data_IF_671132712028
#
_entry.id   IF_671132712028
#
_cell.length_a   1.000
_cell.length_b   1.000
_cell.length_c   1.000
_cell.angle_alpha   90.00
_cell.angle_beta   90.00
_cell.angle_gamma   90.00
#
_symmetry.space_group_name_H-M   'P 1'
#
loop_
_entity.id
_entity.type
_entity.pdbx_description
1 polymer ?
#
# COMPACT_ATOMS: atom_id res chain seq x y z
N UNK A 1 -21.15 16.26 11.80
CA UNK A 1 -20.35 14.58 12.11
C UNK A 1 -18.98 14.84 12.00
N UNK A 2 -18.29 14.39 13.32
CA UNK A 2 -16.78 14.40 12.93
C UNK A 2 -15.99 13.95 11.99
N UNK A 3 -15.62 14.48 11.09
CA UNK A 3 -14.94 13.79 9.72
C UNK A 3 -13.77 12.87 10.09
N UNK A 4 -13.66 11.77 9.41
CA UNK A 4 -12.99 10.41 9.11
C UNK A 4 -11.85 11.09 9.15
N UNK A 5 -10.97 10.44 10.35
CA UNK A 5 -9.26 10.30 10.15
C UNK A 5 -8.84 9.42 8.82
N UNK A 6 -8.51 9.67 7.68
CA UNK A 6 -8.21 8.94 6.38
C UNK A 6 -6.72 8.94 6.23
N UNK A 7 -6.25 7.59 5.54
CA UNK A 7 -5.28 7.80 5.61
C UNK A 7 -4.55 7.01 3.82
N UNK A 8 -3.68 6.92 3.40
CA UNK A 8 -3.06 6.20 2.30
C UNK A 8 -1.45 6.17 2.31
N UNK A 9 -1.06 4.87 2.09
CA UNK A 9 0.05 4.27 2.58
C UNK A 9 1.07 3.90 1.22
N UNK A 10 2.03 4.14 0.69
CA UNK A 10 2.86 3.52 -0.45
C UNK A 10 3.54 2.87 0.51
N UNK A 11 3.64 1.18 0.07
CA UNK A 11 5.03 0.17 -0.04
C UNK A 11 5.51 0.17 -1.38
N UNK A 12 6.03 -1.38 -1.39
CA UNK A 12 6.45 -1.97 -2.88
C UNK A 12 5.87 -1.75 -3.36
N UNK A 13 4.73 -1.20 -4.18
CA UNK A 13 4.00 -1.26 -5.33
C UNK A 13 4.20 -0.12 -6.44
N UNK A 14 3.47 0.13 -7.41
CA UNK A 14 3.56 0.64 -8.70
C UNK A 14 2.87 2.12 -8.68
N UNK A 15 2.53 2.80 -7.75
CA UNK A 15 1.33 3.74 -7.39
C UNK A 15 0.05 3.51 -8.37
N UNK A 16 -0.17 2.31 -8.93
CA UNK A 16 -1.20 2.41 -10.04
C UNK A 16 -2.35 2.50 -9.30
N UNK A 17 -2.62 1.88 -7.94
CA UNK A 17 -3.91 1.80 -7.28
C UNK A 17 -4.40 3.34 -6.67
N UNK A 18 -3.25 3.44 -6.11
CA UNK A 18 -3.64 5.50 -5.59
C UNK A 18 -3.75 6.73 -7.47
N UNK A 19 -3.14 5.70 -8.34
CA UNK A 19 -3.88 6.46 -9.70
C UNK A 19 -5.16 5.61 -9.83
N UNK A 20 -5.45 4.75 -9.64
CA UNK A 20 -7.25 4.67 -9.81
C UNK A 20 -7.83 4.96 -8.46
N UNK A 21 -7.57 5.51 -7.62
CA UNK A 21 -8.38 6.35 -6.53
C UNK A 21 -8.01 7.44 -7.25
N UNK A 22 -7.20 8.27 -7.94
CA UNK A 22 -7.91 9.65 -8.58
C UNK A 22 -8.41 9.54 -9.99
N UNK A 23 -8.52 8.25 -10.05
CA UNK A 23 -9.95 8.03 -11.39
C UNK A 23 -10.74 8.05 -10.73
N UNK A 24 -11.28 8.36 -9.00
CA UNK A 24 -12.86 8.80 -8.78
C UNK A 24 -13.55 10.30 -9.32
N UNK A 25 -12.08 10.74 -9.82
CA UNK A 25 -13.00 12.52 -10.36
C UNK A 25 -13.44 12.97 -9.41
N UNK A 26 -14.79 13.40 -10.16
CA UNK A 26 -15.04 14.73 -9.37
C UNK A 26 -15.62 14.07 -8.17
N UNK A 27 -16.03 12.98 -7.46
CA UNK A 27 -16.26 12.05 -6.39
C UNK A 27 -15.45 12.34 -5.16
N UNK A 28 -13.96 12.87 -5.87
CA UNK A 28 -12.61 13.41 -4.47
C UNK A 28 -13.54 14.43 -4.07
N UNK A 29 -14.40 15.27 -4.60
CA UNK A 29 -14.50 16.41 -3.97
C UNK A 29 -15.73 16.56 -2.76
N UNK A 30 -16.40 15.17 -3.03
CA UNK A 30 -17.52 14.95 -2.09
C UNK A 30 -16.68 14.12 -0.94
N UNK A 31 -15.91 13.16 -1.59
CA UNK A 31 -14.89 12.17 -0.17
C UNK A 31 -14.31 13.30 0.64
N UNK A 32 -13.76 14.55 0.50
CA UNK A 32 -12.98 15.80 0.74
C UNK A 32 -14.01 16.74 1.89
N UNK A 33 -15.21 16.46 1.65
CA UNK A 33 -16.29 17.05 3.21
C UNK A 33 -16.20 16.01 4.26
N UNK A 34 -16.01 14.74 3.89
CA UNK A 34 -16.73 13.91 4.81
C UNK A 34 -15.19 13.47 5.40
N UNK A 35 -14.03 13.74 4.59
CA UNK A 35 -12.70 12.87 5.59
C UNK A 35 -11.85 13.87 5.83
N UNK A 36 -10.92 13.92 7.00
CA UNK A 36 -9.88 14.72 7.20
C UNK A 36 -8.33 13.75 6.64
N UNK A 37 -7.82 13.82 5.68
CA UNK A 37 -6.62 13.33 5.30
C UNK A 37 -5.33 13.24 5.69
N UNK A 38 -5.07 12.70 6.54
CA UNK A 38 -4.04 12.76 7.81
C UNK A 38 -2.75 12.47 7.54
N UNK A 39 -2.21 11.28 6.10
CA UNK A 39 -1.08 10.76 5.70
C UNK A 39 -1.44 10.62 4.35
N UNK A 40 -0.75 10.48 3.54
CA UNK A 40 -0.82 10.38 1.82
C UNK A 40 0.36 11.05 1.29
N UNK A 41 1.05 9.80 0.46
CA UNK A 41 1.95 10.54 -0.38
C UNK A 41 1.53 11.67 -1.20
N UNK A 42 -0.01 11.81 -1.32
CA UNK A 42 -0.34 13.33 -2.01
C UNK A 42 -0.73 14.40 -0.89
N UNK A 43 -0.05 14.09 0.17
CA UNK A 43 0.17 15.34 0.91
C UNK A 43 1.35 15.76 1.81
N UNK A 44 1.59 16.73 2.62
CA UNK A 44 2.90 17.14 2.80
C UNK A 44 3.24 16.52 4.52
N UNK A 45 2.23 15.92 5.58
CA UNK A 45 2.29 15.13 6.68
C UNK A 45 3.27 14.05 6.25
N UNK A 46 4.64 13.96 7.17
CA UNK A 46 5.91 13.40 6.84
C UNK A 46 5.63 12.15 8.46
N UNK A 47 4.89 12.45 9.09
CA UNK A 47 4.70 11.03 10.31
C UNK A 47 3.39 10.84 10.09
N UNK A 48 3.48 9.48 10.24
CA UNK A 48 1.72 8.54 10.40
C UNK A 48 1.49 8.75 11.87
N UNK A 49 0.23 9.55 11.71
CA UNK A 49 -0.28 10.18 13.09
C UNK A 49 -0.76 9.12 14.05
N UNK A 50 -1.56 9.42 14.98
CA UNK A 50 -2.28 8.81 15.93
C UNK A 50 -3.63 8.65 15.32
N UNK A 51 -4.78 7.28 15.44
CA UNK A 51 -5.96 7.69 16.09
C UNK A 51 -6.53 7.48 14.40
N UNK A 52 -5.69 7.18 13.38
CA UNK A 52 -6.49 6.97 11.88
C UNK A 52 -7.49 5.81 12.09
N UNK A 53 -8.53 6.33 11.46
CA UNK A 53 -10.22 5.57 11.55
C UNK A 53 -9.86 4.53 10.28
N UNK A 54 -9.59 5.01 9.09
CA UNK A 54 -9.23 4.41 8.07
C UNK A 54 -7.90 4.61 7.40
N UNK A 55 -7.49 3.05 6.70
CA UNK A 55 -6.38 3.38 6.21
C UNK A 55 -6.46 2.35 4.92
N UNK A 56 -6.10 3.03 3.45
CA UNK A 56 -5.47 2.18 2.60
C UNK A 56 -4.22 2.37 2.20
N UNK A 57 -3.76 0.99 2.07
CA UNK A 57 -2.18 0.47 2.10
C UNK A 57 -1.89 -0.17 0.84
N UNK A 58 -1.27 0.25 -0.33
CA UNK A 58 -0.85 -0.69 -1.55
C UNK A 58 0.61 -0.62 -1.71
N UNK A 59 1.15 -1.56 -2.28
CA UNK A 59 2.11 -2.39 -2.23
C UNK A 59 2.56 -3.52 -1.48
N UNK A 60 3.10 -4.07 -1.50
CA UNK A 60 4.03 -5.33 -0.67
C UNK A 60 5.37 -5.11 0.21
N UNK A 61 5.00 -5.57 1.30
CA UNK A 61 6.55 -5.37 1.96
C UNK A 61 7.90 -5.97 1.10
N UNK A 62 8.49 -4.69 1.08
CA UNK A 62 9.84 -5.20 -0.27
C UNK A 62 11.35 -4.83 0.75
N UNK A 63 11.25 -3.60 1.96
CA UNK A 63 12.53 -3.80 2.65
C UNK A 63 12.16 -3.74 4.15
N UNK A 64 13.11 -3.23 4.97
CA UNK A 64 13.04 -3.11 6.42
C UNK A 64 11.99 -1.95 6.13
N UNK A 65 12.36 -0.68 5.69
CA UNK A 65 11.21 0.71 5.89
C UNK A 65 10.07 0.35 5.92
N UNK A 66 9.45 -1.09 4.65
CA UNK A 66 7.69 -0.89 4.89
C UNK A 66 7.51 -1.71 5.89
N UNK A 67 8.44 -2.87 6.42
CA UNK A 67 8.50 -3.55 7.95
C UNK A 67 7.93 -2.67 9.19
N UNK A 68 8.73 -1.61 8.79
CA UNK A 68 8.77 -0.75 10.25
C UNK A 68 7.54 0.51 9.96
N UNK A 69 7.09 0.51 8.82
CA UNK A 69 5.90 1.97 8.45
C UNK A 69 4.47 0.58 8.59
N UNK A 70 4.24 -0.58 7.86
CA UNK A 70 3.30 -1.41 8.23
C UNK A 70 3.46 -1.82 9.50
N UNK A 71 4.32 -2.03 11.01
CA UNK A 71 3.78 -1.98 11.96
C UNK A 71 2.84 -0.64 12.36
N UNK A 72 3.82 0.31 12.47
CA UNK A 72 3.23 1.57 12.82
C UNK A 72 1.97 1.69 12.12
N UNK A 73 1.78 1.84 11.12
CA UNK A 73 0.15 2.33 10.04
C UNK A 73 -0.85 0.99 11.29
N UNK A 74 -0.34 -0.57 11.45
CA UNK A 74 -1.42 -1.07 12.31
C UNK A 74 -1.61 -0.86 13.39
N UNK A 75 -0.53 -0.16 14.35
CA UNK A 75 -1.01 0.42 15.85
C UNK A 75 -1.86 1.33 15.93
N UNK A 76 -1.51 2.40 14.81
CA UNK A 76 -2.18 3.89 14.97
C UNK A 76 -3.60 3.72 14.29
N UNK A 77 -3.79 2.63 13.50
CA UNK A 77 -4.94 2.75 12.80
C UNK A 77 -6.09 1.39 13.28
N UNK A 78 -7.89 2.02 12.79
CA UNK A 78 -8.62 1.05 13.19
C UNK A 78 -8.79 0.03 12.30
N UNK A 79 -9.09 1.05 10.69
CA UNK A 79 -9.44 -0.06 9.95
C UNK A 79 -8.06 -0.21 8.96
N UNK A 80 -7.54 -1.31 8.89
CA UNK A 80 -6.81 -1.49 7.34
C UNK A 80 -7.20 -1.81 6.68
N UNK A 81 -7.20 -1.20 5.04
CA UNK A 81 -7.78 -2.13 3.94
C UNK A 81 -6.12 -2.27 2.61
N UNK A 82 -6.18 -3.55 2.55
CA UNK A 82 -5.31 -3.83 1.86
C UNK A 82 -5.52 -3.41 0.56
N UNK A 83 -4.76 -2.39 -0.30
CA UNK A 83 -5.33 -1.76 -1.45
C UNK A 83 -4.56 -2.55 -2.73
N UNK A 84 -5.15 -3.44 -3.39
CA UNK A 84 -4.86 -3.92 -4.82
C UNK A 84 -3.73 -5.33 -4.52
N UNK A 85 -3.24 -5.56 -5.48
CA UNK A 85 -3.10 -7.43 -5.56
C UNK A 85 -1.69 -7.18 -5.11
N UNK A 86 -0.49 -6.19 -4.97
CA UNK A 86 0.70 -6.19 -4.56
C UNK A 86 0.63 -6.54 -2.76
N UNK A 87 -0.61 -5.59 -2.01
CA UNK A 87 -0.64 -5.31 -0.79
C UNK A 87 -1.49 -7.39 -0.50
N UNK A 88 -2.50 -7.85 -1.46
CA UNK A 88 -3.21 -8.92 -0.76
C UNK A 88 -2.40 -10.01 -1.19
N UNK A 89 -1.52 -10.22 -2.09
CA UNK A 89 -0.39 -11.42 -2.51
C UNK A 89 0.53 -11.31 -2.92
N UNK A 90 1.39 -10.11 -2.58
CA UNK A 90 2.55 -9.21 -3.49
C UNK A 90 3.01 -9.38 -4.46
N UNK A 91 1.83 -10.16 -5.30
CA UNK A 91 2.08 -9.90 -7.04
C UNK A 91 3.64 -10.00 -7.73
N UNK A 92 3.85 -8.33 -8.28
CA UNK A 92 4.57 -8.72 -9.72
C UNK A 92 5.90 -8.57 -8.77
N UNK A 93 6.01 -7.75 -7.95
CA UNK A 93 6.54 -7.39 -6.98
C UNK A 93 7.41 -9.10 -6.10
N UNK A 94 6.54 -9.26 -5.71
CA UNK A 94 6.97 -11.23 -5.22
C UNK A 94 7.85 -11.79 -6.06
N UNK A 95 7.69 -11.63 -7.43
CA UNK A 95 7.88 -12.57 -8.81
C UNK A 95 9.40 -12.57 -8.64
N UNK A 96 10.40 -11.87 -7.56
CA UNK A 96 11.84 -11.88 -7.32
C UNK A 96 11.60 -13.04 -6.34
N UNK A 97 10.61 -13.56 -5.31
CA UNK A 97 10.86 -14.32 -4.48
C UNK A 97 11.58 -16.11 -4.87
N UNK A 98 10.90 -16.71 -6.03
CA UNK A 98 11.85 -17.88 -6.90
C UNK A 98 13.11 -17.49 -6.33
N UNK A 99 14.55 -16.35 -6.23
CA UNK A 99 15.64 -16.49 -6.01
C UNK A 99 16.18 -17.00 -4.72
N UNK A 100 15.11 -17.07 -3.71
CA UNK A 100 15.37 -17.01 -2.18
C UNK A 100 16.06 -16.36 -1.62
N UNK A 101 16.71 -15.42 -2.46
CA UNK A 101 17.44 -14.13 -1.64
C UNK A 101 17.27 -12.85 -1.84
N UNK A 102 17.32 -11.49 -1.77
CA UNK A 102 17.52 -10.44 -2.58
C UNK A 102 18.39 -9.98 -3.48
N UNK A 103 19.49 -10.78 -3.06
CA UNK A 103 21.21 -10.37 -3.78
C UNK A 103 21.47 -10.62 -5.07
N UNK A 104 20.74 -11.59 -5.78
CA UNK A 104 20.53 -12.05 -7.33
C UNK A 104 20.27 -10.92 -8.27
N UNK A 105 18.86 -10.04 -7.77
CA UNK A 105 18.14 -9.08 -8.48
C UNK A 105 19.10 -7.64 -8.17
N UNK A 106 19.34 -7.40 -6.73
CA UNK A 106 20.88 -6.40 -6.52
C UNK A 106 21.92 -6.00 -7.50
N UNK A 107 22.60 -7.42 -7.64
CA UNK A 107 23.79 -8.04 -8.56
C UNK A 107 23.18 -7.60 -10.34
N UNK A 108 22.32 -7.67 -10.58
CA UNK A 108 21.66 -7.78 -11.95
C UNK A 108 21.58 -6.85 -12.43
N UNK A 109 20.83 -5.63 -10.98
CA UNK A 109 20.41 -4.28 -11.27
C UNK A 109 21.54 -3.36 -11.55
N UNK A 110 22.59 -3.45 -10.48
CA UNK A 110 23.76 -2.57 -9.67
C UNK A 110 25.02 -2.82 -10.31
N UNK A 111 25.05 -4.52 -10.39
CA UNK A 111 26.34 -4.58 -11.54
C UNK A 111 26.71 -5.35 -12.61
N UNK A 112 25.90 -6.44 -13.15
CA UNK A 112 25.82 -7.38 -14.52
C UNK A 112 25.42 -6.11 -15.09
N UNK A 113 24.30 -5.05 -14.93
CA UNK A 113 23.66 -4.43 -16.48
C UNK A 113 24.33 -2.36 -15.77
N UNK A 114 25.33 -2.98 -15.33
CA UNK A 114 25.53 -1.38 -15.28
C UNK A 114 26.52 -0.50 -15.72
N UNK A 115 26.17 0.64 -16.47
CA UNK A 115 26.97 1.25 -17.17
C UNK A 115 28.35 1.79 -16.97
N UNK A 116 28.15 2.21 -15.61
CA UNK A 116 28.86 3.03 -14.68
C UNK A 116 29.05 2.40 -13.09
N UNK A 117 29.89 2.67 -12.70
CA UNK A 117 30.27 2.25 -11.33
C UNK A 117 29.26 1.22 -10.55
N UNK A 118 29.93 -0.19 -11.20
CA UNK A 118 29.73 -1.67 -10.67
C UNK A 118 29.28 -2.00 -9.57
N UNK A 119 28.63 -1.74 -8.69
CA UNK A 119 28.47 -1.92 -7.36
C UNK A 119 27.08 -1.94 -6.74
N UNK A 120 27.10 -3.03 -5.54
CA UNK A 120 25.36 -3.25 -5.23
C UNK A 120 25.73 -1.95 -3.63
N UNK A 121 24.50 -1.02 -4.18
CA UNK A 121 24.21 -0.32 -3.21
C UNK A 121 23.55 0.04 -2.00
N UNK A 122 24.73 0.41 -1.21
CA UNK A 122 24.20 0.49 0.51
C UNK A 122 24.81 1.71 1.50
N UNK A 123 24.08 2.07 2.04
CA UNK A 123 24.14 3.37 2.91
C UNK A 123 22.80 3.42 3.49
N UNK A 124 23.02 2.80 5.03
CA UNK A 124 22.57 2.86 6.02
C UNK A 124 22.47 4.27 7.03
N UNK A 125 21.61 4.84 7.82
CA UNK A 125 20.31 4.43 7.67
C UNK A 125 19.43 4.83 6.57
N UNK A 126 19.89 5.77 5.26
CA UNK A 126 19.11 6.34 4.02
C UNK A 126 18.67 5.09 3.33
N UNK A 127 18.95 4.34 2.88
CA UNK A 127 19.06 3.73 1.91
C UNK A 127 18.44 1.77 2.91
N UNK A 128 17.46 1.90 2.69
CA UNK A 128 16.64 0.88 3.68
C UNK A 128 17.18 -0.74 2.80
N UNK A 129 17.64 -1.80 3.29
CA UNK A 129 18.07 -3.17 2.66
C UNK A 129 16.90 -3.65 2.30
N UNK A 130 16.87 -4.77 1.12
CA UNK A 130 15.54 -5.23 0.54
C UNK A 130 15.68 -6.51 1.75
N UNK A 131 14.11 -6.74 1.77
CA UNK A 131 14.03 -8.09 2.66
C UNK A 131 14.08 -9.38 1.46
N UNK A 132 15.13 -10.34 1.70
CA UNK A 132 15.46 -11.76 1.34
C UNK A 132 13.56 -12.05 0.04
N UNK A 133 12.71 -12.15 0.70
CA UNK A 133 11.27 -12.58 0.58
C UNK A 133 10.29 -11.26 0.79
N UNK A 134 9.81 -10.88 -0.51
CA UNK A 134 8.51 -10.08 -1.06
C UNK A 134 7.68 -10.81 0.21
N UNK A 135 6.39 -10.10 0.80
CA UNK A 135 5.42 -10.45 1.50
C UNK A 135 3.98 -9.34 1.65
N UNK A 136 3.24 -10.14 1.13
CA UNK A 136 1.76 -9.37 1.55
C UNK A 136 1.78 -8.71 2.80
N UNK A 137 0.76 -7.60 3.39
CA UNK A 137 0.40 -7.32 4.05
C UNK A 137 0.18 -8.14 5.45
N UNK A 138 -0.79 -9.28 5.00
CA UNK A 138 -1.06 -10.26 6.26
C UNK A 138 -0.13 -11.10 6.81
N UNK A 139 0.64 -11.48 5.89
CA UNK A 139 1.73 -12.29 7.03
C UNK A 139 2.34 -11.25 7.93
N UNK A 140 2.17 -10.13 7.71
CA UNK A 140 3.49 -9.23 8.80
C UNK A 140 2.30 -8.42 9.58
N UNK A 141 1.03 -7.98 9.64
CA UNK A 141 -0.11 -7.51 10.42
C UNK A 141 -1.35 -8.04 10.22
N UNK A 142 -2.53 -8.08 11.02
CA UNK A 142 -4.10 -8.16 10.63
C UNK A 142 -4.68 -7.57 9.79
N UNK A 143 -4.71 -7.88 8.55
CA UNK A 143 -5.62 -6.84 7.60
C UNK A 143 -7.18 -7.02 8.16
N UNK A 144 -8.15 -6.29 7.87
CA UNK A 144 -9.67 -5.76 8.24
C UNK A 144 -10.09 -6.13 6.88
N UNK A 145 -9.72 -5.60 5.69
CA UNK A 145 -10.17 -5.77 4.54
C UNK A 145 -9.38 -5.74 3.40
N UNK A 146 -9.79 -6.21 2.57
CA UNK A 146 -8.69 -6.69 1.18
C UNK A 146 -9.53 -5.99 -0.24
N UNK A 147 -9.11 -5.11 -0.92
CA UNK A 147 -9.50 -5.06 -2.00
C UNK A 147 -8.61 -4.95 -3.71
N UNK A 148 -9.28 -5.80 -4.03
CA UNK A 148 -8.18 -6.72 -5.16
C UNK A 148 -8.07 -5.74 -6.58
N UNK A 149 -7.37 -6.59 -7.38
CA UNK A 149 -6.76 -5.57 -8.24
C UNK A 149 -5.49 -4.98 -8.42
N UNK A 150 -5.73 -4.94 -10.00
CA UNK A 150 -3.57 -4.20 -10.62
C UNK A 150 -3.84 -3.36 -11.49
N UNK A 151 -4.20 -2.21 -10.97
CA UNK A 151 -5.05 -1.60 -9.81
C UNK A 151 -6.57 -1.95 -9.98
N UNK A 152 -7.51 -1.86 -8.51
CA UNK A 152 -8.83 -1.97 -8.26
C UNK A 152 -9.24 -0.78 -8.92
N UNK A 153 -10.65 -1.65 -9.54
CA UNK A 153 -10.93 0.02 -10.44
C UNK A 153 -12.05 1.08 -9.53
N UNK A 154 -12.02 1.88 -10.01
CA UNK A 154 -12.42 3.45 -9.61
C UNK A 154 -13.91 2.67 -8.90
N UNK A 155 -14.74 2.55 -9.43
CA UNK A 155 -15.72 1.59 -8.57
C UNK A 155 -15.96 0.81 -7.43
N UNK A 156 -15.50 0.05 -7.37
CA UNK A 156 -15.00 -0.95 -6.84
C UNK A 156 -14.24 -0.27 -5.29
N UNK A 157 -13.23 0.74 -5.55
CA UNK A 157 -12.97 1.81 -4.63
C UNK A 157 -14.09 2.24 -4.00
N UNK A 158 -14.88 2.71 -4.80
CA UNK A 158 -15.75 3.92 -4.65
C UNK A 158 -16.80 2.89 -3.79
N UNK A 159 -17.11 1.91 -4.16
CA UNK A 159 -18.17 1.01 -3.05
C UNK A 159 -17.32 0.63 -1.73
N UNK A 160 -15.81 0.33 -1.68
CA UNK A 160 -15.36 -0.02 -0.61
C UNK A 160 -15.19 1.07 0.60
N UNK A 161 -15.06 2.40 0.11
CA UNK A 161 -14.60 3.81 0.68
C UNK A 161 -16.58 4.41 1.22
N UNK A 162 -17.23 4.34 0.54
CA UNK A 162 -18.77 4.64 0.61
C UNK A 162 -19.45 4.23 1.80
N UNK A 163 -19.64 2.99 2.19
CA UNK A 163 -20.02 2.30 4.24
C UNK A 163 -19.18 2.82 4.59
N UNK A 164 -17.88 2.89 4.81
CA UNK A 164 -16.61 3.66 5.98
C UNK A 164 -17.16 5.18 6.15
N UNK A 165 -17.73 5.99 5.07
CA UNK A 165 -18.53 7.46 5.24
C UNK A 165 -19.47 7.30 6.38
N UNK A 166 -20.09 6.05 6.00
CA UNK A 166 -21.69 5.68 7.09
C UNK A 166 -21.47 4.97 8.46
N UNK A 167 -20.12 4.71 8.72
CA UNK A 167 -19.78 4.01 9.82
C UNK A 167 -20.02 2.67 9.87
N UNK A 168 -20.27 2.26 8.52
CA UNK A 168 -20.62 0.57 8.67
C UNK A 168 -19.11 0.31 8.08
N UNK A 169 -19.23 -1.38 8.14
CA UNK A 169 -18.17 -2.09 7.49
C UNK A 169 -18.44 -2.36 5.91
N UNK A 170 -17.32 -2.26 4.86
CA UNK A 170 -18.34 -2.52 3.47
C UNK A 170 -18.21 -4.10 4.01
N UNK A 171 -18.97 -4.69 2.99
CA UNK A 171 -19.28 -6.21 3.01
C UNK A 171 -19.37 -6.50 1.22
N UNK A 172 -18.03 -6.50 0.76
CA UNK A 172 -17.48 -7.15 -0.56
C UNK A 172 -18.23 -8.36 -0.83
N UNK A 173 -18.68 -8.52 -1.91
CA UNK A 173 -19.28 -10.26 -2.28
C UNK A 173 -19.38 -10.30 -3.90
N UNK A 174 -18.88 -11.14 -4.13
CA UNK A 174 -19.21 -11.60 -5.78
C UNK A 174 -18.00 -11.36 -6.87
N UNK A 175 -18.93 -10.10 -7.88
CA UNK A 175 -18.01 -9.43 -8.55
C UNK A 175 -16.89 -8.60 -7.92
N UNK A 176 -16.96 -8.06 -6.58
CA UNK A 176 -16.24 -7.06 -6.06
C UNK A 176 -14.81 -7.45 -5.99
N UNK A 177 -14.94 -9.28 -5.46
CA UNK A 177 -13.19 -9.79 -4.95
C UNK A 177 -13.33 -10.41 -6.16
N UNK A 178 -12.58 -9.45 -7.08
CA UNK A 178 -11.85 -10.09 -8.28
C UNK A 178 -9.89 -9.78 -7.97
N UNK A 179 -9.30 -10.69 -8.75
CA UNK A 179 -7.94 -10.40 -8.87
C UNK A 179 -7.85 -10.32 -10.33
N UNK A 180 -7.00 -9.40 -10.49
CA UNK A 180 -6.51 -9.30 -12.09
C UNK A 180 -5.67 -8.09 -12.15
#
# INVERSE_FOLDING_TARGET
MARIRFATVWMGGCSGCHMSFLDLDEWLMELAQHVDIVFSPLVDVKEYPENVDAVLVEGAIANEEHVEMIRTVRDRTKILIAFGDCAITGNVTALRNPLGVAEPVLTRSYVDNADVNPQIPYHPPILPPLVDRVQPLHALVPVDLYLPGCPPPADRILAAIEPLLAGTVPHLTGRDIKFG
#
